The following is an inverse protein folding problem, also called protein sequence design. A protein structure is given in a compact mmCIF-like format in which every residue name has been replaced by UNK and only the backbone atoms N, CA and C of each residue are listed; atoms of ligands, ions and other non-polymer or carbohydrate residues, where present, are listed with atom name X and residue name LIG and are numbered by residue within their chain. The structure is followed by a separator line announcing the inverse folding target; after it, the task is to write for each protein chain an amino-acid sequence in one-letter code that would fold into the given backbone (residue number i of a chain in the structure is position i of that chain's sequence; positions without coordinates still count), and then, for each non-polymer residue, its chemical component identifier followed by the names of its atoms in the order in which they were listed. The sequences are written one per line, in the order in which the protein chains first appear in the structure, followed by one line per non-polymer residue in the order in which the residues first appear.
data_IF_723065929789
#
_entry.id   IF_723065929789
#
_cell.length_a   1.000
_cell.length_b   1.000
_cell.length_c   1.000
_cell.angle_alpha   90.00
_cell.angle_beta   90.00
_cell.angle_gamma   90.00
#
_symmetry.space_group_name_H-M   'P 1'
#
loop_
_entity.id
_entity.type
_entity.pdbx_description
1 polymer ?
#
# COMPACT_ATOMS: atom_id res chain seq x y z
N UNK A 1 -2.87 -2.17 -8.85
CA UNK A 1 -1.42 -2.51 -8.06
C UNK A 1 -0.46 -3.58 -8.01
N UNK A 2 0.67 -3.59 -8.06
CA UNK A 2 1.99 -4.48 -8.52
C UNK A 2 1.52 -5.73 -8.06
N UNK A 3 1.59 -6.29 -8.22
CA UNK A 3 1.10 -7.96 -8.05
C UNK A 3 2.14 -8.72 -7.45
N UNK A 4 2.99 -7.97 -5.75
CA UNK A 4 4.34 -8.50 -5.48
C UNK A 4 3.58 -10.46 -5.08
N UNK A 5 3.69 -11.22 -5.38
CA UNK A 5 3.99 -12.42 -5.01
C UNK A 5 4.84 -13.65 -4.10
N UNK A 6 5.87 -12.50 -3.56
CA UNK A 6 6.93 -12.78 -2.84
C UNK A 6 7.95 -13.67 -3.60
N UNK A 7 8.37 -13.28 -5.05
CA UNK A 7 9.15 -13.73 -5.91
C UNK A 7 10.04 -12.60 -6.58
N UNK A 8 9.90 -11.18 -5.82
CA UNK A 8 10.75 -10.41 -6.66
C UNK A 8 12.03 -10.04 -5.46
N UNK A 9 12.59 -9.26 -6.58
CA UNK A 9 13.98 -8.77 -5.86
C UNK A 9 13.84 -8.23 -5.19
N UNK A 10 14.11 -7.61 -3.83
CA UNK A 10 13.88 -6.74 -2.78
C UNK A 10 13.93 -5.26 -3.80
N UNK A 11 14.74 -5.00 -4.97
CA UNK A 11 14.76 -3.38 -5.24
C UNK A 11 12.86 -3.63 -5.70
N UNK A 12 12.80 -4.48 -6.52
CA UNK A 12 11.68 -4.32 -7.20
C UNK A 12 10.22 -4.22 -6.00
N UNK A 13 10.68 -5.11 -4.99
CA UNK A 13 9.53 -4.96 -3.97
C UNK A 13 9.34 -3.99 -3.42
N UNK A 14 10.24 -3.31 -3.39
CA UNK A 14 10.35 -1.88 -2.79
C UNK A 14 10.00 -0.61 -4.21
N UNK A 15 10.04 -1.02 -5.03
CA UNK A 15 9.69 0.09 -6.01
C UNK A 15 8.22 0.00 -6.80
N UNK A 16 7.17 0.25 -5.76
CA UNK A 16 5.63 -0.46 -6.01
C UNK A 16 4.66 0.99 -6.33
N UNK A 17 5.39 1.00 -7.36
CA UNK A 17 4.85 2.42 -8.53
C UNK A 17 3.12 2.01 -8.71
N UNK A 18 2.72 0.97 -8.98
CA UNK A 18 1.70 0.83 -8.99
C UNK A 18 1.04 1.05 -7.82
N UNK A 19 1.17 0.29 -6.71
CA UNK A 19 0.07 0.47 -5.40
C UNK A 19 0.18 2.09 -5.32
N UNK A 20 0.63 3.15 -5.79
CA UNK A 20 0.87 4.79 -5.51
C UNK A 20 -0.58 4.52 -6.72
N UNK A 21 -0.26 4.39 -8.14
CA UNK A 21 -1.89 4.41 -8.51
C UNK A 21 -2.48 4.01 -8.35
N UNK A 22 -2.53 2.89 -7.93
CA UNK A 22 -3.99 2.47 -7.18
C UNK A 22 -4.24 3.43 -6.17
N UNK A 23 -3.90 4.01 -5.06
CA UNK A 23 -4.21 4.95 -4.31
C UNK A 23 -5.09 5.73 -4.81
N UNK A 24 -4.02 6.65 -5.64
CA UNK A 24 -4.44 8.14 -6.30
C UNK A 24 -6.11 7.49 -6.75
N UNK A 25 -6.09 6.37 -7.90
CA UNK A 25 -7.66 5.87 -8.33
C UNK A 25 -8.56 6.04 -7.53
N UNK A 26 -8.22 5.42 -6.23
CA UNK A 26 -9.05 5.23 -5.45
C UNK A 26 -9.60 6.49 -4.79
N UNK A 27 -8.76 7.44 -4.12
CA UNK A 27 -8.42 8.76 -3.93
C UNK A 27 -9.76 9.95 -4.70
N UNK A 28 -8.98 9.50 -5.84
CA UNK A 28 -10.24 10.40 -6.67
C UNK A 28 -11.46 10.28 -6.85
N UNK A 29 -11.76 8.46 -6.75
CA UNK A 29 -12.94 8.40 -6.82
C UNK A 29 -13.92 9.22 -5.58
N UNK A 30 -13.42 8.76 -4.45
CA UNK A 30 -14.03 8.96 -3.41
C UNK A 30 -14.17 10.55 -3.02
N UNK A 31 -12.86 11.80 -3.81
CA UNK A 31 -13.10 12.75 -4.44
C UNK A 31 -14.31 13.20 -5.08
N UNK A 32 -14.95 12.48 -5.60
CA UNK A 32 -15.83 12.40 -6.54
C UNK A 32 -17.41 12.43 -5.72
N UNK A 33 -17.17 11.13 -5.30
CA UNK A 33 -18.19 10.90 -4.43
C UNK A 33 -18.83 12.38 -2.96
N UNK A 34 -17.69 12.55 -2.48
CA UNK A 34 -17.58 13.68 -2.06
C UNK A 34 -18.20 15.08 -2.34
N UNK A 35 -17.72 15.58 -3.36
CA UNK A 35 -18.11 16.35 -4.13
C UNK A 35 -19.66 16.00 -5.06
N UNK A 36 -19.82 14.47 -5.10
CA UNK A 36 -21.26 14.39 -5.36
C UNK A 36 -22.62 14.65 -3.99
N UNK A 37 -21.75 15.25 -2.74
CA UNK A 37 -22.67 15.55 -1.68
C UNK A 37 -22.92 14.31 -0.81
N UNK A 38 -22.24 13.01 -1.09
CA UNK A 38 -21.69 11.91 0.28
C UNK A 38 -20.79 12.30 1.32
N UNK A 39 -21.35 11.70 2.33
CA UNK A 39 -20.36 12.10 3.41
C UNK A 39 -19.19 11.18 3.34
N UNK A 40 -18.09 11.07 3.40
CA UNK A 40 -17.05 10.32 3.70
C UNK A 40 -16.22 10.90 4.84
N UNK A 41 -15.73 9.71 5.75
CA UNK A 41 -15.53 10.31 6.90
C UNK A 41 -14.26 10.18 7.02
N UNK A 42 -13.50 8.97 6.06
CA UNK A 42 -12.10 8.59 6.28
C UNK A 42 -11.77 7.13 5.15
N UNK A 43 -10.64 7.20 5.12
CA UNK A 43 -9.61 6.11 3.85
C UNK A 43 -9.06 5.27 4.69
N UNK A 44 -8.70 4.30 4.81
CA UNK A 44 -8.09 3.03 5.30
C UNK A 44 -7.18 1.87 4.46
N UNK A 45 -6.18 2.68 3.96
CA UNK A 45 -5.11 1.69 3.31
C UNK A 45 -5.06 -0.09 3.96
N UNK A 46 -5.62 -0.68 3.08
CA UNK A 46 -5.01 -2.20 3.27
C UNK A 46 -3.65 -2.24 2.30
N UNK A 47 -2.77 -2.66 3.22
CA UNK A 47 -2.58 -2.37 5.00
C UNK A 47 -0.98 -1.78 4.95
N UNK A 48 -0.62 -1.19 6.74
CA UNK A 48 0.34 -0.82 6.70
C UNK A 48 1.58 -1.74 6.91
N UNK A 49 1.53 -2.99 6.88
CA UNK A 49 2.49 -3.92 6.71
C UNK A 49 2.32 -5.07 5.83
N UNK A 50 3.11 -5.74 5.18
CA UNK A 50 2.78 -7.42 4.54
C UNK A 50 2.16 -8.36 5.69
N UNK A 51 1.62 -8.86 5.83
CA UNK A 51 0.94 -9.76 6.65
C UNK A 51 0.45 -10.84 6.07
N UNK A 52 0.16 -11.58 7.10
CA UNK A 52 -0.68 -12.94 6.34
C UNK A 52 -1.88 -12.70 5.68
N UNK A 53 -2.02 -13.19 4.23
CA UNK A 53 -2.93 -13.02 3.50
C UNK A 53 -4.14 -14.20 3.33
N UNK A 54 -4.36 -14.88 4.37
CA UNK A 54 -5.33 -15.86 4.02
C UNK A 54 -4.98 -17.56 3.04
N UNK A 55 -5.50 -17.50 2.51
CA UNK A 55 -5.62 -18.92 1.86
C UNK A 55 -4.39 -18.72 1.05
N UNK A 56 -3.49 -17.51 0.81
CA UNK A 56 -2.58 -17.00 0.30
C UNK A 56 -0.93 -17.29 0.91
N UNK A 57 -1.03 -17.46 2.38
CA UNK A 57 -0.13 -16.96 3.82
C UNK A 57 0.74 -15.95 3.34
N UNK A 58 1.83 -15.83 3.71
CA UNK A 58 2.77 -14.75 3.13
C UNK A 58 3.46 -14.92 1.92
N UNK A 59 2.80 -15.37 0.74
CA UNK A 59 3.19 -14.88 -0.31
C UNK A 59 2.85 -13.60 -0.90
N UNK A 60 2.07 -13.52 -0.86
CA UNK A 60 0.73 -11.93 -1.10
C UNK A 60 1.25 -10.73 -0.52
N UNK A 61 1.90 -9.43 -1.09
CA UNK A 61 2.42 -8.33 0.00
C UNK A 61 1.58 -7.04 -0.52
N UNK A 62 0.21 -7.07 0.03
CA UNK A 62 -0.32 -5.80 0.09
C UNK A 62 0.30 -4.61 1.08
N UNK A 63 1.31 -4.93 2.02
CA UNK A 63 1.51 -3.51 2.60
C UNK A 63 2.28 -2.61 1.93
N UNK A 64 2.14 -1.40 2.54
CA UNK A 64 3.39 -0.06 2.45
C UNK A 64 4.41 -0.63 2.49
N UNK A 65 4.45 -1.50 4.14
CA UNK A 65 6.01 -1.59 4.72
C UNK A 65 6.67 -3.12 4.20
N UNK A 66 7.03 -3.31 3.47
CA UNK A 66 8.24 -4.68 3.20
C UNK A 66 8.50 -5.34 4.54
N UNK A 67 8.05 -6.49 4.82
CA UNK A 67 8.74 -7.31 5.76
C UNK A 67 9.15 -8.40 5.21
N UNK A 68 10.18 -8.60 5.88
CA UNK A 68 11.25 -9.94 6.08
C UNK A 68 10.80 -10.71 6.91
N UNK A 69 10.41 -12.29 7.00
CA UNK A 69 9.54 -12.48 7.35
C UNK A 69 10.52 -13.55 8.48
N UNK A 70 11.94 -13.39 7.73
CA UNK A 70 12.67 -14.74 8.27
C UNK A 70 14.00 -13.74 9.31
N UNK A 71 13.44 -12.20 9.55
CA UNK A 71 14.41 -11.11 10.55
C UNK A 71 13.52 -9.86 10.49
N UNK A 72 12.60 -10.07 11.26
CA UNK A 72 11.50 -9.03 11.40
C UNK A 72 12.24 -7.44 11.72
N UNK A 73 13.21 -7.70 12.06
CA UNK A 73 14.62 -6.47 12.79
C UNK A 73 14.58 -5.72 10.96
N UNK A 74 14.17 -6.16 9.79
CA UNK A 74 15.44 -5.70 8.88
C UNK A 74 13.91 -5.13 7.76
N UNK A 75 12.89 -4.74 8.62
CA UNK A 75 11.94 -3.95 7.66
C UNK A 75 12.51 -2.55 6.72
N UNK A 76 11.83 -2.80 5.71
CA UNK A 76 11.76 -1.60 4.83
C UNK A 76 10.55 -1.00 4.63
N UNK A 77 10.72 0.44 4.37
CA UNK A 77 9.68 1.14 3.73
C UNK A 77 9.47 1.14 2.30
N UNK A 78 8.33 0.80 1.73
CA UNK A 78 8.31 0.66 0.03
C UNK A 78 7.85 2.16 -0.26
N UNK A 79 7.68 2.22 -1.80
CA UNK A 79 7.74 3.82 -2.33
C UNK A 79 6.69 4.47 -1.51
N UNK A 80 5.01 3.33 -1.49
CA UNK A 80 3.96 3.53 -1.37
C UNK A 80 3.85 4.34 -0.11
N UNK A 81 4.81 3.84 0.82
CA UNK A 81 4.91 4.23 2.23
C UNK A 81 5.57 6.20 2.03
N UNK A 82 6.51 5.89 1.46
CA UNK A 82 6.94 7.53 1.58
C UNK A 82 6.39 8.55 0.96
N UNK A 83 5.33 7.89 -0.17
CA UNK A 83 4.52 8.77 -0.92
C UNK A 83 2.88 9.24 -0.09
N UNK A 84 2.36 7.93 0.24
CA UNK A 84 1.60 8.07 1.27
C UNK A 84 1.59 9.20 2.52
N UNK A 85 3.23 9.28 3.18
CA UNK A 85 3.21 10.05 4.16
C UNK A 85 3.06 11.25 3.70
N UNK A 86 3.77 11.47 2.62
CA UNK A 86 3.75 12.76 1.91
C UNK A 86 2.09 13.33 1.56
N UNK A 87 1.80 12.62 1.04
CA UNK A 87 0.24 12.82 0.46
C UNK A 87 -0.80 13.11 1.56
N UNK A 88 -0.50 12.65 3.00
CA UNK A 88 -1.37 12.43 4.34
C UNK A 88 -0.75 14.25 4.80
N UNK A 89 0.27 14.45 4.87
CA UNK A 89 1.18 15.85 5.68
C UNK A 89 0.75 16.72 4.40
N UNK A 90 0.87 16.89 3.23
CA UNK A 90 -0.01 18.17 2.22
C UNK A 90 -1.55 17.91 2.42
N UNK A 91 -2.35 17.08 2.64
CA UNK A 91 -3.94 17.60 3.00
C UNK A 91 -3.87 18.97 3.58
#
# INVERSE_FOLDING_TARGET
ADLDTGNLTLPDALADNGRIQNHCSHLSCLKCSINDGFSVAGYFAWSLMDNYEFGNGYTLRFGMNWVNFTNPADGREKTSRKWFSMFIIKQ
#
